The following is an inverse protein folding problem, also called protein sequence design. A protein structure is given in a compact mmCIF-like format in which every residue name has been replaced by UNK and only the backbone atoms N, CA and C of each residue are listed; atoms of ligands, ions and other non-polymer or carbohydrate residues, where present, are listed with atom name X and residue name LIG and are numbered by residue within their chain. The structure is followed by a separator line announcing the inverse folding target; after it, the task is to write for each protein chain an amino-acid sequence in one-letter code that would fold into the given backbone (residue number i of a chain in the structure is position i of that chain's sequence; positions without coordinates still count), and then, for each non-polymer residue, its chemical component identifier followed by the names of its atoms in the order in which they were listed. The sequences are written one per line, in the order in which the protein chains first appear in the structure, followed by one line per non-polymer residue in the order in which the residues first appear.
data_IF_042409284861
#
_entry.id   IF_042409284861
#
_cell.length_a   1.000
_cell.length_b   1.000
_cell.length_c   1.000
_cell.angle_alpha   90.00
_cell.angle_beta   90.00
_cell.angle_gamma   90.00
#
_symmetry.space_group_name_H-M   'P 1'
#
loop_
_entity.id
_entity.type
_entity.pdbx_description
1 polymer ?
#
# COMPACT_ATOMS: atom_id res chain seq x y z
N UNK A 1 49.20 -4.56 9.52
CA UNK A 1 48.22 -3.55 8.63
C UNK A 1 47.12 -4.19 9.12
N UNK A 2 46.19 -3.46 10.26
CA UNK A 2 45.02 -3.36 10.50
C UNK A 2 43.93 -3.85 9.25
N UNK A 3 43.58 -4.60 8.62
CA UNK A 3 42.39 -4.65 7.86
C UNK A 3 41.05 -4.25 8.99
N UNK A 4 40.45 -3.28 8.81
CA UNK A 4 39.71 -2.78 9.44
C UNK A 4 38.00 -3.14 8.99
N UNK A 5 37.92 -4.11 9.45
CA UNK A 5 36.23 -4.47 9.57
C UNK A 5 35.35 -3.65 9.57
N UNK A 6 34.75 -2.82 8.45
CA UNK A 6 33.56 -2.09 8.34
C UNK A 6 32.06 -3.00 8.44
N UNK A 7 31.98 -3.31 9.69
CA UNK A 7 30.82 -3.52 10.20
C UNK A 7 29.76 -2.81 9.80
N UNK A 8 29.24 -2.92 8.07
CA UNK A 8 27.71 -2.76 7.60
C UNK A 8 27.24 -3.40 8.61
N UNK A 9 26.36 -2.32 9.39
CA UNK A 9 25.10 -2.69 10.32
C UNK A 9 24.14 -2.51 9.49
N UNK A 10 24.16 -3.99 8.51
CA UNK A 10 22.57 -4.05 7.86
C UNK A 10 21.78 -4.39 8.70
N UNK A 11 20.57 -3.45 9.41
CA UNK A 11 19.39 -3.92 9.19
C UNK A 11 19.02 -5.77 9.30
N UNK A 12 18.87 -6.38 10.00
CA UNK A 12 18.00 -7.64 9.82
C UNK A 12 16.73 -7.14 9.43
N UNK A 13 16.47 -7.21 7.58
CA UNK A 13 15.60 -7.56 6.83
C UNK A 13 14.57 -8.41 7.55
N UNK A 14 14.49 -8.80 9.10
CA UNK A 14 13.23 -9.84 9.20
C UNK A 14 11.61 -9.46 8.87
N UNK A 15 11.19 -9.96 7.99
CA UNK A 15 9.75 -9.93 7.80
C UNK A 15 8.81 -10.17 8.93
N UNK A 16 8.11 -9.42 9.31
CA UNK A 16 7.01 -9.41 10.42
C UNK A 16 6.01 -8.86 10.00
N UNK A 17 4.93 -9.69 10.71
CA UNK A 17 3.61 -10.10 10.70
C UNK A 17 2.74 -8.51 10.50
N UNK A 18 1.88 -7.90 10.81
CA UNK A 18 0.90 -6.68 11.03
C UNK A 18 0.91 -6.99 12.67
N UNK A 19 0.72 -7.31 13.57
CA UNK A 19 0.47 -7.52 15.29
C UNK A 19 1.80 -7.34 15.25
N UNK A 20 2.97 -7.87 14.76
CA UNK A 20 4.29 -8.04 15.52
C UNK A 20 4.78 -6.64 15.23
N UNK A 21 4.63 -5.98 14.07
CA UNK A 21 4.67 -4.48 13.94
C UNK A 21 3.97 -3.73 14.43
N UNK A 22 3.02 -3.90 15.34
CA UNK A 22 2.03 -3.11 16.01
C UNK A 22 2.86 -3.13 17.08
N UNK A 23 3.38 -4.62 18.06
CA UNK A 23 3.79 -4.32 18.70
C UNK A 23 5.33 -3.71 19.34
N UNK A 24 6.25 -3.53 17.99
CA UNK A 24 7.79 -2.50 17.83
C UNK A 24 7.14 -1.64 17.36
N UNK A 25 6.17 -0.83 16.35
CA UNK A 25 6.05 0.24 15.57
C UNK A 25 4.97 1.25 16.14
N UNK A 26 5.19 2.46 16.13
CA UNK A 26 4.12 3.47 16.09
C UNK A 26 2.94 2.66 15.19
N UNK A 27 1.90 3.35 15.60
CA UNK A 27 0.72 3.09 14.29
C UNK A 27 0.88 3.68 13.16
N UNK A 28 1.48 4.70 13.07
CA UNK A 28 1.45 5.52 12.23
C UNK A 28 2.48 4.73 11.04
N UNK A 29 3.22 4.73 11.59
CA UNK A 29 4.70 3.85 11.24
C UNK A 29 4.00 2.85 10.74
N UNK A 30 3.40 1.63 11.34
CA UNK A 30 2.70 0.31 10.94
C UNK A 30 1.94 1.30 9.42
N UNK A 31 1.25 2.00 9.57
CA UNK A 31 -0.02 2.29 8.60
C UNK A 31 0.88 2.73 6.92
N UNK A 32 1.84 3.62 7.56
CA UNK A 32 2.60 4.17 6.05
C UNK A 32 3.43 2.51 5.52
N UNK A 33 4.28 1.94 6.54
CA UNK A 33 4.45 0.48 5.73
C UNK A 33 3.27 -0.57 5.37
N UNK A 34 2.42 -0.38 5.66
CA UNK A 34 1.36 -1.07 5.48
C UNK A 34 0.77 -0.96 3.63
N UNK A 35 0.50 0.80 3.80
CA UNK A 35 -0.07 0.83 2.54
C UNK A 35 0.14 2.23 1.83
N UNK A 36 1.66 2.30 2.09
CA UNK A 36 2.43 3.00 0.93
C UNK A 36 2.99 1.73 -0.09
N UNK A 37 2.33 1.58 -1.51
CA UNK A 37 3.11 0.73 -1.98
C UNK A 37 4.19 0.67 -2.33
N UNK A 38 5.38 1.71 -2.51
CA UNK A 38 6.92 1.22 -2.90
C UNK A 38 7.25 2.01 -1.77
N UNK A 39 6.81 1.53 -0.13
CA UNK A 39 7.18 1.65 0.82
C UNK A 39 8.62 1.78 1.01
N UNK A 40 9.29 0.48 0.27
CA UNK A 40 10.95 0.04 0.67
C UNK A 40 11.65 1.32 -0.10
N UNK A 41 11.08 1.67 -1.33
CA UNK A 41 11.85 2.59 -2.37
C UNK A 41 11.64 3.67 -1.44
N UNK A 42 10.72 4.23 -0.99
CA UNK A 42 10.48 5.43 -0.38
C UNK A 42 11.10 5.53 0.98
N UNK A 43 11.01 4.88 1.97
CA UNK A 43 11.73 4.85 3.39
C UNK A 43 13.63 4.92 2.83
N UNK A 44 13.82 4.33 1.66
CA UNK A 44 15.39 4.31 1.62
C UNK A 44 15.78 5.64 0.44
N UNK A 45 14.46 6.40 0.03
CA UNK A 45 14.74 7.48 -0.56
C UNK A 45 15.18 8.44 0.49
N UNK A 46 14.29 8.38 1.55
CA UNK A 46 14.63 9.20 2.87
C UNK A 46 15.61 8.93 3.73
N UNK A 47 16.51 7.75 3.83
CA UNK A 47 17.38 7.19 4.45
C UNK A 47 18.56 7.84 3.44
N UNK A 48 18.46 7.80 2.26
CA UNK A 48 19.73 8.37 1.41
C UNK A 48 19.71 10.01 1.64
N UNK A 49 18.47 10.79 1.83
CA UNK A 49 17.91 12.06 1.69
C UNK A 49 19.52 12.25 3.16
N UNK A 50 19.11 11.92 4.75
CA UNK A 50 19.53 11.95 5.65
C UNK A 50 21.36 12.00 5.83
N UNK A 51 21.72 10.85 4.49
CA UNK A 51 23.27 10.37 4.76
C UNK A 51 23.52 11.80 3.41
N UNK A 52 23.31 11.86 2.69
CA UNK A 52 23.51 13.57 2.14
C UNK A 52 23.69 14.56 2.64
N UNK A 53 22.66 14.62 3.49
CA UNK A 53 22.36 16.25 4.72
C UNK A 53 23.85 15.96 5.45
N UNK A 54 23.85 14.90 6.28
CA UNK A 54 24.97 14.10 6.98
C UNK A 54 27.06 14.69 6.32
N UNK A 55 26.44 14.56 5.13
CA UNK A 55 27.58 14.41 4.12
C UNK A 55 28.10 15.98 3.85
N UNK A 56 26.84 16.79 3.69
CA UNK A 56 26.86 18.46 3.47
C UNK A 56 27.36 18.70 4.57
N UNK A 57 26.68 18.40 5.73
CA UNK A 57 27.32 19.03 6.98
C UNK A 57 28.59 18.78 7.92
N UNK A 58 29.18 17.58 7.22
CA UNK A 58 30.34 17.65 7.41
C UNK A 58 31.63 17.97 6.83
N UNK A 59 31.06 18.59 5.53
CA UNK A 59 32.14 19.29 4.76
C UNK A 59 31.79 20.91 5.28
N UNK A 60 30.66 21.16 5.70
CA UNK A 60 30.26 22.44 5.98
C UNK A 60 31.49 22.46 7.38
N UNK A 61 31.62 21.32 7.74
CA UNK A 61 32.67 21.28 9.70
C UNK A 61 31.35 22.13 10.38
N UNK A 62 30.01 21.35 10.09
CA UNK A 62 29.13 21.78 10.75
C UNK A 62 29.14 20.56 12.13
N UNK A 63 29.50 20.94 13.42
CA UNK A 63 29.89 19.35 14.15
C UNK A 63 28.43 19.20 14.53
N UNK A 64 27.33 20.40 14.95
CA UNK A 64 26.37 19.90 15.78
C UNK A 64 25.34 19.64 14.79
N UNK A 65 25.41 19.82 13.52
CA UNK A 65 24.28 19.34 12.20
C UNK A 65 24.82 18.08 12.42
N UNK A 66 26.20 17.59 12.23
CA UNK A 66 26.71 16.21 12.12
C UNK A 66 25.83 15.42 13.01
N UNK A 67 26.01 15.56 14.33
CA UNK A 67 25.45 14.92 15.35
C UNK A 67 23.76 14.52 15.53
N UNK A 68 22.90 16.07 15.04
CA UNK A 68 21.99 15.88 14.91
C UNK A 68 20.88 14.88 14.06
N UNK A 69 21.98 14.95 12.77
CA UNK A 69 21.59 14.65 11.67
C UNK A 69 21.62 13.19 11.77
N UNK A 70 22.97 12.68 11.93
CA UNK A 70 23.19 11.07 12.69
C UNK A 70 22.33 10.58 13.90
N UNK A 71 21.63 11.38 14.33
CA UNK A 71 20.63 10.73 15.55
C UNK A 71 19.33 10.63 14.89
N UNK A 72 18.85 11.85 14.25
CA UNK A 72 17.92 11.31 13.28
C UNK A 72 18.00 10.24 12.59
N UNK A 73 18.71 9.84 11.57
CA UNK A 73 19.33 8.66 10.62
C UNK A 73 18.68 7.75 11.62
N UNK A 74 19.53 7.35 12.76
CA UNK A 74 19.40 6.13 13.75
C UNK A 74 17.92 6.40 14.61
N UNK A 75 17.09 7.26 14.87
CA UNK A 75 15.69 7.05 15.66
C UNK A 75 15.07 6.84 14.42
N UNK A 76 14.75 7.19 12.62
CA UNK A 76 14.34 7.04 12.02
C UNK A 76 14.31 5.81 11.45
N UNK A 77 15.75 4.91 11.39
CA UNK A 77 15.80 3.18 11.31
C UNK A 77 14.73 2.44 12.19
N UNK A 78 15.39 3.31 13.33
CA UNK A 78 14.62 2.29 14.68
C UNK A 78 13.02 2.72 15.08
N UNK A 79 12.83 3.37 14.20
CA UNK A 79 11.28 4.13 14.95
C UNK A 79 10.77 3.50 13.36
N UNK A 80 11.08 3.22 12.09
CA UNK A 80 10.33 3.02 11.20
C UNK A 80 10.27 1.44 10.95
N UNK A 81 9.72 0.50 10.17
CA UNK A 81 10.07 -1.12 9.67
C UNK A 81 10.84 -0.85 8.56
N UNK A 82 11.57 -1.58 8.57
CA UNK A 82 11.93 -2.39 7.15
C UNK A 82 11.99 -2.37 5.76
N UNK A 83 10.63 -3.16 6.09
CA UNK A 83 9.60 -3.78 4.87
C UNK A 83 8.15 -3.84 5.29
N UNK A 84 7.37 -3.59 4.47
CA UNK A 84 5.91 -3.55 4.51
C UNK A 84 5.77 -5.34 5.58
N UNK A 85 4.63 -5.51 5.87
CA UNK A 85 4.25 -6.79 6.68
C UNK A 85 3.65 -7.71 5.84
N UNK A 86 4.23 -8.59 6.46
CA UNK A 86 3.99 -10.47 5.69
C UNK A 86 2.34 -10.23 5.85
N UNK A 87 1.32 -11.25 5.56
CA UNK A 87 0.27 -11.52 5.67
C UNK A 87 0.77 -12.96 5.45
N UNK A 88 0.74 -13.75 6.53
CA UNK A 88 0.84 -15.26 6.22
C UNK A 88 -0.67 -16.16 5.48
N UNK A 89 -1.61 -15.19 5.11
CA UNK A 89 -2.66 -15.96 4.67
C UNK A 89 -2.98 -15.57 2.93
N UNK A 90 -1.35 -14.99 2.72
CA UNK A 90 -1.37 -14.66 1.27
C UNK A 90 -0.50 -16.12 0.66
N UNK A 91 -1.18 -15.82 -0.68
CA UNK A 91 0.20 -17.10 -1.47
C UNK A 91 1.69 -15.71 -1.48
N UNK A 92 2.59 -16.45 -1.00
CA UNK A 92 4.11 -15.94 -1.24
C UNK A 92 4.48 -15.59 -3.14
N UNK A 93 4.21 -16.10 -3.92
CA UNK A 93 4.29 -15.95 -5.69
C UNK A 93 3.28 -14.80 -6.25
N UNK A 94 2.54 -14.27 -5.66
CA UNK A 94 1.75 -13.17 -5.93
C UNK A 94 2.56 -11.69 -5.82
N UNK A 95 2.35 -10.98 -6.83
CA UNK A 95 2.97 -9.72 -7.04
C UNK A 95 3.44 -8.68 -6.29
N UNK A 96 4.42 -7.82 -5.97
CA UNK A 96 4.56 -6.88 -5.09
C UNK A 96 3.56 -6.02 -4.86
N UNK A 97 3.03 -5.68 -5.81
CA UNK A 97 1.90 -4.48 -5.84
C UNK A 97 0.13 -5.05 -5.89
N UNK A 98 0.49 -6.61 -6.40
CA UNK A 98 -1.06 -6.94 -6.14
C UNK A 98 -1.18 -7.62 -4.68
N UNK A 99 -0.08 -7.40 -3.66
CA UNK A 99 0.48 -7.98 -2.30
C UNK A 99 -0.48 -6.73 -1.93
N UNK A 100 0.60 -5.31 -1.29
CA UNK A 100 0.08 -4.32 -1.18
C UNK A 100 -1.28 -4.12 -1.42
N UNK A 101 -1.89 -3.90 -2.42
CA UNK A 101 -3.41 -3.75 -2.58
C UNK A 101 -4.49 -4.99 -2.37
N UNK A 102 -3.80 -5.95 -2.24
CA UNK A 102 -4.74 -6.70 -1.35
C UNK A 102 -4.30 -6.45 0.65
N UNK A 103 -3.32 -6.23 0.44
CA UNK A 103 -3.34 -5.20 1.76
C UNK A 103 -4.16 -4.15 2.30
N UNK A 104 -4.56 -3.15 1.35
CA UNK A 104 -5.22 -1.98 1.40
C UNK A 104 -6.82 -2.50 1.36
N UNK A 105 -7.11 -3.64 0.60
CA UNK A 105 -8.53 -3.89 0.50
C UNK A 105 -9.15 -4.80 2.19
N UNK A 106 -8.21 -5.68 2.76
CA UNK A 106 -8.56 -6.60 4.06
C UNK A 106 -7.95 -5.38 4.83
N UNK A 107 -7.17 -4.43 5.10
CA UNK A 107 -6.86 -3.85 6.56
C UNK A 107 -7.51 -2.06 6.43
N UNK A 108 -7.67 -1.51 5.18
CA UNK A 108 -7.59 -0.25 5.31
C UNK A 108 -9.26 0.27 4.69
N UNK A 109 -9.84 -1.08 4.04
CA UNK A 109 -11.35 -0.63 3.84
C UNK A 109 -12.10 -1.27 3.99
N UNK A 110 -11.95 -3.12 4.56
CA UNK A 110 -13.10 -4.14 4.82
C UNK A 110 -13.73 -3.76 6.40
N UNK A 111 -12.86 -3.21 7.18
CA UNK A 111 -12.96 -2.95 8.27
C UNK A 111 -14.29 -1.97 8.45
N UNK A 112 -14.77 -1.38 7.98
CA UNK A 112 -15.29 -0.25 7.57
C UNK A 112 -16.90 -0.41 6.47
N UNK A 113 -16.33 -1.42 5.97
CA UNK A 113 -17.00 -1.58 4.48
C UNK A 113 -18.76 -2.01 4.84
N UNK A 114 -19.48 -1.56 4.28
CA UNK A 114 -20.96 -2.41 4.39
C UNK A 114 -21.06 -3.62 3.99
N UNK A 115 -22.20 -4.10 4.49
CA UNK A 115 -21.80 -5.89 3.47
C UNK A 115 -21.83 -5.69 2.24
N UNK A 116 -22.68 -5.11 1.84
CA UNK A 116 -22.89 -4.73 0.36
C UNK A 116 -21.18 -4.54 -0.86
N UNK A 117 -20.38 -3.65 0.03
CA UNK A 117 -19.26 -3.37 -0.21
C UNK A 117 -18.15 -4.50 0.21
N UNK A 118 -18.25 -5.30 1.02
CA UNK A 118 -18.06 -6.86 1.46
C UNK A 118 -17.80 -7.45 0.50
N UNK A 119 -19.09 -7.67 -0.31
CA UNK A 119 -19.33 -8.74 -1.43
C UNK A 119 -18.40 -8.28 -2.55
N UNK A 120 -18.18 -7.48 -2.46
CA UNK A 120 -17.27 -6.64 -3.90
C UNK A 120 -15.62 -7.16 -3.64
N UNK A 121 -15.40 -6.58 -2.47
CA UNK A 121 -14.35 -6.23 -2.01
C UNK A 121 -13.63 -7.82 -1.64
N UNK A 122 -14.26 -8.98 -1.46
CA UNK A 122 -14.40 -10.10 -1.39
C UNK A 122 -14.10 -10.86 -2.51
N UNK A 123 -14.73 -10.23 -3.78
CA UNK A 123 -14.55 -11.07 -5.04
C UNK A 123 -13.62 -10.83 -5.48
N UNK A 124 -13.22 -9.20 -5.65
CA UNK A 124 -11.91 -8.84 -5.99
C UNK A 124 -10.63 -9.26 -5.23
N UNK A 125 -10.52 -9.81 -3.73
CA UNK A 125 -9.56 -10.43 -3.46
C UNK A 125 -9.60 -12.30 -3.94
N UNK A 126 -10.26 -12.32 -3.93
CA UNK A 126 -10.23 -13.58 -5.03
C UNK A 126 -9.86 -13.52 -6.08
N UNK A 127 -10.51 -12.97 -6.90
CA UNK A 127 -10.00 -12.25 -8.56
C UNK A 127 -8.24 -12.41 -8.59
N UNK A 128 -7.86 -11.23 -7.34
CA UNK A 128 -6.54 -11.21 -7.62
C UNK A 128 -5.55 -12.88 -7.36
N UNK A 129 -6.08 -13.50 -6.23
CA UNK A 129 -5.34 -14.35 -5.34
C UNK A 129 -5.31 -15.62 -7.09
N UNK A 130 -6.13 -15.54 -7.66
CA UNK A 130 -6.45 -16.60 -9.22
C UNK A 130 -5.50 -15.51 -9.89
N UNK A 131 -5.22 -14.83 -10.03
CA UNK A 131 -4.68 -14.08 -10.80
C UNK A 131 -5.27 -13.24 -12.15
N UNK A 132 -7.08 -13.83 -11.95
CA UNK A 132 -7.96 -13.23 -12.85
C UNK A 132 -7.97 -11.52 -13.00
N UNK A 133 -7.60 -11.27 -11.78
CA UNK A 133 -7.32 -9.33 -11.83
C UNK A 133 -5.93 -8.84 -11.84
N UNK A 134 -5.38 -8.58 -12.40
CA UNK A 134 -4.11 -7.59 -12.59
C UNK A 134 -4.39 -6.24 -11.92
N UNK A 135 -3.01 -6.09 -11.35
CA UNK A 135 -3.12 -4.18 -10.62
C UNK A 135 -2.68 -3.92 -12.21
N UNK A 136 -3.90 -3.00 -12.96
CA UNK A 136 -3.07 -2.01 -13.55
C UNK A 136 -3.86 -0.35 -13.33
N UNK A 137 -3.00 0.47 -13.05
CA UNK A 137 -3.45 1.82 -12.58
C UNK A 137 -4.15 2.58 -13.81
N UNK A 138 -3.61 2.26 -14.88
CA UNK A 138 -3.92 2.79 -16.45
C UNK A 138 -5.33 2.09 -16.51
N UNK A 139 -5.85 1.33 -15.84
CA UNK A 139 -7.11 0.34 -15.95
C UNK A 139 -8.22 0.63 -15.21
N UNK A 140 -9.24 0.42 -15.13
CA UNK A 140 -10.56 0.11 -14.21
C UNK A 140 -11.24 -0.84 -14.55
N UNK A 141 -11.62 -1.31 -13.66
CA UNK A 141 -12.85 -2.63 -13.57
C UNK A 141 -13.73 -2.30 -12.55
N UNK A 142 -15.05 -2.38 -12.97
CA UNK A 142 -16.32 -2.05 -12.20
C UNK A 142 -16.80 -3.71 -11.53
N UNK A 143 -17.37 -3.66 -10.36
CA UNK A 143 -17.78 -4.57 -9.73
C UNK A 143 -19.57 -4.15 -8.93
N UNK A 144 -19.78 -4.90 -9.19
CA UNK A 144 -21.61 -4.97 -8.60
C UNK A 144 -21.93 -5.95 -7.61
N UNK A 145 -21.99 -6.49 -7.01
CA UNK A 145 -23.04 -7.70 -6.07
C UNK A 145 -21.90 -8.38 -6.37
N UNK A 146 -20.59 -8.67 -6.03
CA UNK A 146 -19.12 -9.37 -6.26
C UNK A 146 -19.05 -10.26 -7.48
N UNK A 147 -19.45 -9.20 -8.62
CA UNK A 147 -19.51 -9.16 -10.30
C UNK A 147 -19.01 -8.37 -10.57
N UNK A 148 -17.63 -8.52 -11.46
CA UNK A 148 -17.30 -7.94 -12.97
C UNK A 148 -17.99 -7.40 -13.93
N UNK A 149 -18.48 -6.01 -14.00
CA UNK A 149 -19.52 -5.79 -14.90
C UNK A 149 -19.06 -4.79 -15.76
N UNK A 150 -18.05 -4.35 -15.52
CA UNK A 150 -17.80 -3.37 -16.70
C UNK A 150 -16.04 -3.34 -16.70
N UNK A 151 -15.21 -3.19 -17.60
CA UNK A 151 -13.91 -3.30 -17.86
C UNK A 151 -13.25 -4.72 -17.84
N UNK A 152 -12.17 -4.67 -17.82
CA UNK A 152 -10.70 -3.70 -18.28
C UNK A 152 -11.29 -2.49 -18.71
N UNK A 153 -11.37 -1.00 -18.77
CA UNK A 153 -11.22 -0.05 -19.66
C UNK A 153 -9.99 0.87 -19.22
N UNK A 154 -9.32 1.73 -20.17
CA UNK A 154 -8.76 2.70 -19.85
C UNK A 154 -9.11 3.72 -18.80
N UNK A 155 -8.06 4.31 -17.77
CA UNK A 155 -8.71 4.80 -17.05
C UNK A 155 -8.87 6.52 -17.14
N UNK A 156 -7.93 6.59 -18.44
CA UNK A 156 -8.28 8.13 -19.24
C UNK A 156 -9.34 8.30 -19.70
N UNK A 157 -10.27 9.15 -19.61
CA UNK A 157 -11.90 9.31 -19.75
C UNK A 157 -12.40 8.75 -18.95
N UNK A 158 -12.11 7.54 -18.68
CA UNK A 158 -13.40 6.68 -17.09
C UNK A 158 -14.27 7.37 -16.79
N UNK A 159 -15.91 7.72 -16.62
CA UNK A 159 -16.18 8.51 -15.71
C UNK A 159 -17.27 7.59 -15.68
N UNK A 160 -16.88 7.44 -13.91
CA UNK A 160 -17.73 6.29 -13.20
C UNK A 160 -19.47 6.96 -13.21
N UNK A 161 -19.64 8.20 -13.25
CA UNK A 161 -21.02 8.51 -12.89
C UNK A 161 -21.88 8.55 -14.28
N UNK A 162 -21.35 8.86 -15.51
CA UNK A 162 -21.97 8.69 -16.89
C UNK A 162 -22.27 6.99 -17.14
N UNK A 163 -21.26 6.18 -16.57
CA UNK A 163 -21.87 4.76 -16.73
C UNK A 163 -22.80 4.18 -15.49
N UNK A 164 -22.62 4.85 -14.70
CA UNK A 164 -23.95 4.53 -13.73
C UNK A 164 -25.46 4.77 -14.11
N UNK A 165 -25.33 6.42 -15.09
CA UNK A 165 -26.41 6.98 -15.33
C UNK A 165 -27.25 5.83 -16.53
N UNK A 166 -25.80 5.25 -17.56
CA UNK A 166 -26.59 4.80 -18.69
C UNK A 166 -26.94 3.40 -18.36
N UNK A 167 -26.00 2.46 -17.54
CA UNK A 167 -26.17 0.92 -17.14
C UNK A 167 -26.56 0.44 -15.85
N UNK A 168 -26.33 1.95 -14.94
CA UNK A 168 -26.48 1.45 -13.62
C UNK A 168 -28.15 0.03 -13.23
N UNK A 169 -28.74 0.76 -13.87
CA UNK A 169 -30.58 0.03 -13.47
C UNK A 169 -30.10 -0.95 -14.12
N UNK A 170 -29.62 -1.38 -14.88
CA UNK A 170 -29.37 -2.95 -15.59
C UNK A 170 -28.68 -3.47 -14.53
N UNK A 171 -28.08 -3.38 -14.29
CA UNK A 171 -27.25 -4.06 -12.99
C UNK A 171 -28.05 -4.69 -11.70
N UNK A 172 -29.02 -3.09 -10.97
CA UNK A 172 -29.78 -3.56 -10.01
C UNK A 172 -31.38 -4.39 -10.38
N UNK A 173 -31.68 -4.55 -11.95
CA UNK A 173 -32.82 -5.37 -12.24
C UNK A 173 -32.12 -7.13 -12.23
N UNK A 174 -30.65 -7.02 -12.54
CA UNK A 174 -30.09 -8.24 -13.21
C UNK A 174 -29.73 -8.91 -11.87
N UNK A 175 -28.95 -8.34 -10.92
CA UNK A 175 -28.26 -8.84 -9.56
C UNK A 175 -28.94 -8.55 -8.16
N UNK A 176 -30.31 -7.46 -8.50
CA UNK A 176 -30.64 -6.99 -7.37
C UNK A 176 -29.90 -6.46 -6.90
N UNK A 177 -29.64 -5.96 -5.23
CA UNK A 177 -29.63 -4.98 -4.59
C UNK A 177 -28.07 -5.27 -3.90
N UNK A 178 -27.33 -3.74 -4.55
CA UNK A 178 -25.64 -3.83 -4.71
C UNK A 178 -25.14 -2.34 -4.52
N UNK A 179 -23.90 -2.44 -4.15
CA UNK A 179 -23.38 -1.29 -4.61
C UNK A 179 -22.21 -1.24 -5.91
N UNK A 180 -21.91 -0.28 -6.29
CA UNK A 180 -20.78 -0.42 -6.92
C UNK A 180 -19.55 0.02 -6.56
N UNK A 181 -18.33 -0.71 -7.38
CA UNK A 181 -17.09 -0.29 -6.86
C UNK A 181 -16.42 -0.36 -8.03
N UNK A 182 -15.16 0.45 -7.92
CA UNK A 182 -14.32 1.27 -9.04
C UNK A 182 -12.81 0.60 -8.23
N UNK A 183 -12.01 -0.81 -9.09
CA UNK A 183 -11.33 -1.11 -9.04
C UNK A 183 -10.21 -0.90 -10.23
N UNK A 184 -8.53 0.25 -9.61
CA UNK A 184 -8.37 0.25 -8.22
C UNK A 184 -8.82 1.26 -8.18
N UNK A 185 -9.39 1.46 -7.08
CA UNK A 185 -9.90 2.49 -6.27
C UNK A 185 -8.75 3.60 -5.83
N UNK A 186 -8.90 4.87 -6.53
CA UNK A 186 -7.43 5.72 -5.93
C UNK A 186 -7.55 6.22 -3.91
N UNK A 187 -6.57 6.02 -3.39
CA UNK A 187 -7.00 5.62 -1.97
C UNK A 187 -7.44 7.50 -1.38
N UNK A 188 -7.26 8.23 -1.63
CA UNK A 188 -7.63 9.47 -2.12
C UNK A 188 -9.15 9.68 -2.15
N UNK A 189 -10.03 8.95 -3.00
CA UNK A 189 -11.37 9.00 -3.61
C UNK A 189 -12.28 8.34 -1.95
N UNK A 190 -11.56 7.73 -1.22
CA UNK A 190 -12.75 6.99 -0.09
C UNK A 190 -13.47 8.36 0.99
N UNK A 191 -12.24 9.20 0.99
CA UNK A 191 -12.76 10.66 2.05
C UNK A 191 -14.25 11.04 1.21
N UNK A 192 -15.02 10.69 -0.38
CA UNK A 192 -15.66 11.62 -0.80
C UNK A 192 -16.90 10.45 -0.68
N UNK A 193 -16.89 8.90 -0.36
CA UNK A 193 -17.92 8.33 -0.31
C UNK A 193 -19.04 7.67 0.59
N UNK A 194 -18.13 8.24 1.92
CA UNK A 194 -18.63 8.53 3.63
C UNK A 194 -19.93 9.49 3.75
#
# INVERSE_FOLDING_TARGET
MQNSDTTNGGEENNPMTIDDMKACYSQADVEDAMFTRNYVEYRNKEIKKLQDDIETAKSSNDVAGVEHLEKCLRDYKAETPSLPPIDPTERGDLDADVLWRIRVLKYQIYPDSSDFLRENINAILNAYRRGELKLDFDQVTVWFAGRLVYGPVPRKNFNLGAMVMEKGRGFYEKYGPGTLWAEPVAIRTLEFLF
#
